data_IF_674647751276
#
_entry.id   IF_674647751276
#
_cell.length_a   1.000
_cell.length_b   1.000
_cell.length_c   1.000
_cell.angle_alpha   90.00
_cell.angle_beta   90.00
_cell.angle_gamma   90.00
#
_symmetry.space_group_name_H-M   'P 1'
#
loop_
_entity.id
_entity.type
_entity.pdbx_description
1 polymer ?
#
# COMPACT_ATOMS: atom_id res chain seq x y z
N UNK A 1 -13.22 -9.55 -1.37
CA UNK A 1 -12.30 -9.18 -0.14
C UNK A 1 -10.74 -9.71 -0.23
N UNK A 2 -9.83 -8.74 0.17
CA UNK A 2 -8.46 -9.09 -0.06
C UNK A 2 -8.04 -10.44 -0.32
N UNK A 3 -8.60 -11.09 -0.04
CA UNK A 3 -7.98 -12.66 -0.21
C UNK A 3 -8.27 -12.68 -1.32
N UNK A 4 -9.35 -12.64 -2.60
CA UNK A 4 -9.49 -12.66 -4.06
C UNK A 4 -8.74 -11.77 -4.64
N UNK A 5 -8.64 -10.40 -4.19
CA UNK A 5 -7.07 -9.36 -4.97
C UNK A 5 -6.05 -10.12 -5.10
N UNK A 6 -5.63 -10.94 -4.19
CA UNK A 6 -4.70 -11.68 -3.84
C UNK A 6 -4.51 -12.49 -5.10
N UNK A 7 -5.19 -13.73 -5.20
CA UNK A 7 -5.51 -14.67 -6.05
C UNK A 7 -5.56 -14.36 -7.75
N UNK A 8 -6.40 -13.53 -7.55
CA UNK A 8 -6.80 -13.22 -9.04
C UNK A 8 -6.16 -11.34 -9.54
N UNK A 9 -4.84 -11.40 -8.61
CA UNK A 9 -4.41 -10.21 -9.11
C UNK A 9 -3.53 -10.16 -10.42
N UNK A 10 -3.73 -11.14 -11.45
CA UNK A 10 -2.75 -11.37 -12.47
C UNK A 10 -4.51 -10.60 -13.78
N UNK A 11 -5.47 -10.75 -13.09
CA UNK A 11 -6.46 -10.00 -13.76
C UNK A 11 -5.80 -7.93 -13.95
N UNK A 12 -5.73 -7.84 -12.36
CA UNK A 12 -5.84 -6.51 -12.62
C UNK A 12 -4.43 -5.93 -12.95
N UNK A 13 -3.17 -6.43 -13.28
CA UNK A 13 -1.96 -6.14 -13.23
C UNK A 13 -1.73 -5.43 -14.67
N UNK A 14 -1.34 -4.72 -14.66
CA UNK A 14 -1.19 -3.49 -16.26
C UNK A 14 -2.46 -3.07 -16.61
N UNK A 15 -3.73 -3.06 -15.86
CA UNK A 15 -5.22 -2.25 -16.24
C UNK A 15 -4.71 -0.70 -15.18
N UNK A 16 -5.05 -0.04 -16.19
CA UNK A 16 -4.72 1.48 -15.73
C UNK A 16 -6.17 2.00 -14.83
N UNK A 17 -6.46 2.20 -13.65
CA UNK A 17 -7.75 2.88 -13.02
C UNK A 17 -7.44 4.35 -12.97
N UNK A 18 -8.61 4.62 -13.08
CA UNK A 18 -8.38 6.44 -12.43
C UNK A 18 -8.16 6.42 -10.58
N UNK A 19 -9.12 5.20 -10.21
CA UNK A 19 -8.90 5.49 -8.95
C UNK A 19 -8.61 4.23 -8.01
N UNK A 20 -7.84 3.84 -6.97
CA UNK A 20 -7.70 2.75 -6.32
C UNK A 20 -7.84 3.12 -4.61
N UNK A 21 -9.12 2.53 -4.14
CA UNK A 21 -9.11 2.54 -2.47
C UNK A 21 -9.17 1.48 -2.25
N UNK A 22 -8.21 1.63 -0.70
CA UNK A 22 -8.24 0.35 0.42
C UNK A 22 -8.98 0.92 1.11
N UNK A 23 -9.96 -0.03 1.63
CA UNK A 23 -10.51 0.16 2.84
C UNK A 23 -9.71 -0.28 4.44
N UNK A 24 -9.57 -0.38 5.49
CA UNK A 24 -8.96 -0.57 6.29
C UNK A 24 -7.39 -0.76 6.35
N UNK A 25 -6.76 -0.22 5.97
CA UNK A 25 -5.15 0.21 5.26
C UNK A 25 -4.13 -0.81 6.22
N UNK A 26 -4.64 -1.08 7.28
CA UNK A 26 -3.81 -1.61 7.97
C UNK A 26 -3.52 -3.27 7.82
N UNK A 27 -4.50 -3.93 6.72
CA UNK A 27 -4.14 -4.86 5.64
C UNK A 27 -3.13 -4.63 5.11
N UNK A 28 -2.58 -3.47 4.71
CA UNK A 28 -0.98 -3.53 4.24
C UNK A 28 0.31 -3.21 4.96
N UNK A 29 -0.12 -3.21 6.40
CA UNK A 29 0.91 -2.68 7.42
C UNK A 29 2.47 -3.11 6.95
N UNK A 30 2.20 -4.97 6.94
CA UNK A 30 3.54 -4.96 6.44
C UNK A 30 3.86 -4.88 5.15
N UNK A 31 4.70 -4.23 4.70
CA UNK A 31 5.23 -3.95 3.22
C UNK A 31 5.75 -5.42 2.73
N UNK A 32 6.17 -6.31 3.45
CA UNK A 32 6.78 -7.48 2.35
C UNK A 32 5.45 -8.63 2.36
N UNK A 33 4.58 -8.23 2.86
CA UNK A 33 3.04 -9.12 2.91
C UNK A 33 2.98 -8.95 1.20
N UNK A 34 2.47 -10.58 0.63
CA UNK A 34 2.39 -10.61 -0.83
C UNK A 34 0.82 -9.07 -1.33
N UNK A 35 -0.36 -9.10 -0.16
CA UNK A 35 -1.34 -8.22 -0.34
C UNK A 35 -0.48 -6.55 -0.97
N UNK A 36 0.35 -6.18 0.19
CA UNK A 36 1.38 -5.02 -0.02
C UNK A 36 2.19 -4.65 -0.85
N UNK A 37 2.49 -5.94 -1.78
CA UNK A 37 3.43 -5.61 -2.83
C UNK A 37 2.83 -5.45 -3.97
N UNK A 38 1.53 -6.50 -4.19
CA UNK A 38 0.17 -6.57 -5.03
C UNK A 38 -0.42 -5.28 -5.23
N UNK A 39 -0.75 -4.58 -4.07
CA UNK A 39 -1.56 -3.44 -4.23
C UNK A 39 -0.74 -2.13 -4.71
N UNK A 40 0.40 -2.28 -4.22
CA UNK A 40 1.52 -1.05 -4.80
C UNK A 40 1.66 -1.41 -6.49
N UNK A 41 1.43 -2.04 -7.05
CA UNK A 41 1.75 -2.53 -8.06
C UNK A 41 0.41 -2.13 -9.07
N UNK A 42 -0.44 -1.92 -8.45
CA UNK A 42 -1.78 -1.40 -8.72
C UNK A 42 -1.23 -0.01 -9.78
N UNK A 43 -1.44 0.30 -11.12
CA UNK A 43 -1.49 1.51 -11.87
C UNK A 43 -2.78 2.37 -11.84
N UNK A 44 -2.88 3.24 -10.75
CA UNK A 44 -3.44 4.39 -11.01
C UNK A 44 -3.37 5.64 -10.48
N UNK A 45 -3.81 6.88 -10.93
CA UNK A 45 -4.27 8.38 -10.58
C UNK A 45 -4.22 8.76 -9.63
N UNK A 46 -5.05 8.27 -8.99
CA UNK A 46 -5.37 8.64 -7.49
C UNK A 46 -5.83 7.37 -6.63
N UNK A 47 -4.63 7.44 -5.53
CA UNK A 47 -4.91 6.47 -4.20
C UNK A 47 -5.74 6.71 -3.16
N UNK A 48 -5.99 6.03 -2.40
CA UNK A 48 -6.39 6.71 -1.57
C UNK A 48 -6.62 5.48 -0.09
N UNK A 49 -6.14 5.56 0.73
CA UNK A 49 -6.18 4.22 2.15
C UNK A 49 -7.01 4.79 3.23
N UNK A 50 -7.57 4.13 3.45
CA UNK A 50 -8.78 4.26 4.79
C UNK A 50 -8.38 3.77 5.79
N UNK A 51 -8.56 4.36 7.27
CA UNK A 51 -8.32 3.66 8.09
C UNK A 51 -9.41 4.27 9.31
N UNK A 52 -9.93 2.68 9.76
CA UNK A 52 -10.38 3.21 11.32
C UNK A 52 -9.54 3.16 12.75
N UNK A 53 -8.82 3.05 12.11
CA UNK A 53 -7.39 2.69 13.53
C UNK A 53 -6.09 3.30 13.77
N UNK A 54 -6.05 4.01 14.36
CA UNK A 54 -4.63 5.08 14.50
C UNK A 54 -3.86 3.42 14.35
N UNK A 55 -2.38 3.89 13.18
CA UNK A 55 -1.58 2.95 13.20
C UNK A 55 -0.53 2.58 14.66
N UNK A 56 0.01 1.28 14.63
CA UNK A 56 -0.43 0.98 16.33
C UNK A 56 1.52 1.10 16.44
N UNK A 57 2.13 2.55 16.23
CA UNK A 57 3.58 3.28 17.03
C UNK A 57 4.56 2.62 16.03
N UNK A 58 4.31 1.92 14.93
CA UNK A 58 5.28 1.67 14.32
C UNK A 58 5.30 2.35 12.66
N UNK A 59 6.57 2.98 12.77
CA UNK A 59 6.91 3.82 11.76
C UNK A 59 6.89 3.39 9.95
N UNK A 60 7.21 1.78 10.34
CA UNK A 60 7.20 1.23 9.21
C UNK A 60 5.96 0.57 8.52
N UNK A 61 5.39 0.46 9.84
CA UNK A 61 3.60 0.15 9.17
C UNK A 61 3.27 1.28 8.43
N UNK A 62 3.21 2.76 9.20
CA UNK A 62 3.12 4.10 8.67
C UNK A 62 3.73 4.30 7.05
N UNK A 63 4.93 3.36 7.06
CA UNK A 63 5.58 3.92 5.04
C UNK A 63 4.80 3.12 4.67
N UNK A 64 4.52 1.98 5.18
CA UNK A 64 4.05 0.89 4.07
C UNK A 64 2.49 1.48 3.44
N UNK A 65 1.96 1.89 4.23
CA UNK A 65 0.58 2.85 4.01
C UNK A 65 1.06 4.07 2.99
N UNK A 66 1.98 4.70 3.10
CA UNK A 66 2.73 5.77 2.08
C UNK A 66 2.90 5.60 1.08
N UNK A 67 3.91 4.17 0.81
CA UNK A 67 4.37 3.86 -0.40
C UNK A 67 3.40 3.72 -1.00
N UNK A 68 2.03 3.18 -0.64
CA UNK A 68 1.05 3.11 -1.38
C UNK A 68 0.12 4.23 -2.10
N UNK A 69 -0.21 5.45 -0.93
CA UNK A 69 -0.99 6.40 -1.07
C UNK A 69 -0.28 7.27 -2.05
N UNK A 70 0.96 7.28 -1.62
CA UNK A 70 2.06 8.58 -2.03
C UNK A 70 3.28 8.51 -2.43
N UNK A 71 3.71 7.23 -3.65
CA UNK A 71 4.40 6.51 -3.95
C UNK A 71 5.42 7.39 -3.97
N UNK A 72 6.75 6.97 -3.41
CA UNK A 72 7.84 8.19 -3.85
C UNK A 72 8.46 8.81 -2.46
N UNK A 73 7.04 9.71 -1.54
CA UNK A 73 7.12 10.70 -0.81
C UNK A 73 8.07 10.35 0.24
N UNK A 74 8.48 9.64 1.15
CA UNK A 74 9.30 9.18 2.11
C UNK A 74 10.82 8.24 1.12
N UNK A 75 10.46 8.41 0.22
CA UNK A 75 12.08 7.62 -0.38
C UNK A 75 12.34 6.14 -0.09
N UNK A 76 13.37 5.58 -0.20
CA UNK A 76 13.96 4.05 -0.54
C UNK A 76 13.48 3.75 0.98
N UNK A 77 13.68 2.72 1.33
CA UNK A 77 13.31 1.99 3.08
C UNK A 77 14.95 2.40 3.91
N UNK A 78 16.26 2.47 3.13
CA UNK A 78 17.27 2.80 3.38
C UNK A 78 17.31 4.38 4.28
N UNK A 79 16.58 5.24 3.35
CA UNK A 79 16.46 6.62 3.26
C UNK A 79 16.03 6.77 4.70
N UNK A 80 14.48 6.18 4.43
CA UNK A 80 13.02 6.33 5.94
C UNK A 80 14.30 6.23 6.98
N UNK A 81 14.43 4.59 6.70
CA UNK A 81 15.27 4.24 8.50
C UNK A 81 16.33 5.40 8.85
N UNK A 82 17.08 5.70 7.97
CA UNK A 82 18.16 6.80 8.17
C UNK A 82 17.97 7.90 8.96
N UNK A 83 16.46 8.45 8.87
CA UNK A 83 15.83 9.55 8.65
C UNK A 83 14.70 9.83 10.06
N UNK A 84 14.33 7.99 10.37
CA UNK A 84 13.57 8.38 11.35
C UNK A 84 14.23 7.19 12.12
#
# INVERSE_FOLDING_TARGET
TYTLFKRDFAFYHGVQFNTVVLDEAQAIKNAQSQLSIKAKQLQAQTRIALSGTPFENNLQELKSVFDFALPGLLGSDAQFKSNF
#
